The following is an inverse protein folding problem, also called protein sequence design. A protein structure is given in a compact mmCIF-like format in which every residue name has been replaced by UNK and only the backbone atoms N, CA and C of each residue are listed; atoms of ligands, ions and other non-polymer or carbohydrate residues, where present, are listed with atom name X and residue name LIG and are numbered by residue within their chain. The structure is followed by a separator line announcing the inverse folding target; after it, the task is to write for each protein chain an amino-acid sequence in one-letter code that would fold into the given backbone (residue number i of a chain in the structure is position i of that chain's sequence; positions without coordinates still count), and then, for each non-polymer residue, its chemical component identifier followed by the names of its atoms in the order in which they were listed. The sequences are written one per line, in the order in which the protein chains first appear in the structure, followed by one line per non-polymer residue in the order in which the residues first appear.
data_IF_656465112027
#
_entry.id   IF_656465112027
#
_cell.length_a   1.000
_cell.length_b   1.000
_cell.length_c   1.000
_cell.angle_alpha   90.00
_cell.angle_beta   90.00
_cell.angle_gamma   90.00
#
_symmetry.space_group_name_H-M   'P 1'
#
loop_
_entity.id
_entity.type
_entity.pdbx_description
1 polymer ?
#
# COMPACT_ATOMS: atom_id res chain seq x y z
N UNK A 1 5.69 -6.32 -8.50
CA UNK A 1 5.79 -5.54 -7.19
C UNK A 1 6.74 -4.54 -6.83
N UNK A 2 7.71 -3.98 -7.84
CA UNK A 2 8.30 -3.00 -7.85
C UNK A 2 7.60 -1.86 -8.55
N UNK A 3 6.83 -1.91 -9.41
CA UNK A 3 5.54 -0.97 -9.83
C UNK A 3 4.62 -0.36 -8.64
N UNK A 4 3.71 -1.37 -7.95
CA UNK A 4 2.88 -1.35 -6.90
C UNK A 4 4.01 -0.50 -6.06
N UNK A 5 4.88 -0.92 -5.39
CA UNK A 5 5.55 -0.42 -4.25
C UNK A 5 6.03 1.18 -4.65
N UNK A 6 6.35 1.36 -5.83
CA UNK A 6 6.52 2.86 -6.40
C UNK A 6 5.57 3.65 -6.04
N UNK A 7 4.84 3.12 -6.88
CA UNK A 7 2.88 3.78 -6.63
C UNK A 7 2.63 4.42 -5.26
N UNK A 8 3.13 3.43 -4.64
CA UNK A 8 2.42 3.71 -3.19
C UNK A 8 3.30 4.83 -2.50
N UNK A 9 4.59 4.38 -2.46
CA UNK A 9 5.90 5.33 -2.00
C UNK A 9 5.14 6.86 -2.92
N UNK A 10 5.15 6.89 -3.99
CA UNK A 10 4.67 8.48 -4.44
C UNK A 10 3.34 8.99 -3.96
N UNK A 11 2.01 8.30 -3.74
CA UNK A 11 1.21 8.26 -3.14
C UNK A 11 0.90 8.67 -1.97
N UNK A 12 1.92 8.35 -0.98
CA UNK A 12 1.90 8.33 0.65
C UNK A 12 3.42 8.15 0.99
N UNK A 13 3.85 9.73 0.84
CA UNK A 13 5.42 10.14 1.18
C UNK A 13 5.92 10.38 2.20
N UNK A 14 4.71 10.22 3.28
CA UNK A 14 4.83 10.24 4.43
C UNK A 14 4.71 8.56 5.29
N UNK A 15 4.49 7.95 4.60
CA UNK A 15 4.32 6.73 4.84
C UNK A 15 5.79 6.28 5.79
N UNK A 16 5.98 5.67 6.95
CA UNK A 16 7.38 5.27 7.68
C UNK A 16 7.62 3.76 7.04
N UNK A 17 6.94 3.02 6.99
CA UNK A 17 6.90 1.89 6.37
C UNK A 17 5.65 1.54 5.24
N UNK A 18 6.47 1.08 4.05
CA UNK A 18 5.88 0.24 2.79
C UNK A 18 6.46 -1.03 2.45
N UNK A 19 5.98 -2.39 2.44
CA UNK A 19 5.88 -3.58 2.63
C UNK A 19 5.24 -4.30 1.32
N UNK A 20 5.44 -4.32 -0.10
CA UNK A 20 4.97 -4.56 -1.08
C UNK A 20 5.19 -6.48 -1.19
N UNK A 21 4.39 -7.73 -1.11
CA UNK A 21 4.77 -8.85 -1.27
C UNK A 21 3.90 -9.86 -2.10
N UNK A 22 4.32 -10.07 -3.36
CA UNK A 22 4.12 -11.20 -4.32
C UNK A 22 3.56 -12.18 -3.94
N UNK A 23 1.87 -12.36 -3.53
CA UNK A 23 1.41 -13.84 -2.80
C UNK A 23 0.82 -14.80 -4.07
N UNK A 24 0.69 -14.33 -5.65
CA UNK A 24 0.35 -14.86 -6.60
C UNK A 24 1.51 -16.02 -7.20
N UNK A 25 3.01 -16.17 -6.57
CA UNK A 25 3.42 -17.17 -7.09
C UNK A 25 4.40 -16.56 -8.49
N UNK A 26 4.32 -15.43 -8.64
CA UNK A 26 4.85 -14.63 -9.91
C UNK A 26 3.97 -14.30 -10.91
N UNK A 27 2.53 -15.06 -10.65
CA UNK A 27 1.60 -14.11 -11.86
C UNK A 27 1.03 -12.55 -11.57
N UNK A 28 1.33 -12.20 -10.41
CA UNK A 28 1.53 -10.62 -10.63
C UNK A 28 -0.26 -10.25 -10.33
N UNK A 29 -0.81 -11.36 -9.89
CA UNK A 29 -2.51 -10.75 -9.82
C UNK A 29 -3.12 -10.65 -8.21
N UNK A 30 -1.85 -10.91 -7.31
CA UNK A 30 -2.52 -10.67 -5.75
C UNK A 30 -1.13 -10.11 -5.29
N UNK A 31 -1.22 -9.16 -4.36
CA UNK A 31 -0.20 -8.56 -3.51
C UNK A 31 -0.94 -8.14 -2.11
N UNK A 32 0.39 -8.99 -1.34
CA UNK A 32 0.12 -8.27 0.09
C UNK A 32 0.93 -7.20 0.52
N UNK A 33 0.22 -6.01 0.52
CA UNK A 33 0.39 -4.68 0.82
C UNK A 33 0.18 -4.18 2.60
N UNK A 34 1.59 -3.82 2.90
CA UNK A 34 1.43 -3.34 4.37
C UNK A 34 2.31 -2.13 4.17
N UNK A 35 1.26 -1.01 4.96
CA UNK A 35 1.77 0.48 4.89
C UNK A 35 1.61 1.34 5.84
N UNK A 36 2.29 2.00 6.67
CA UNK A 36 2.50 2.59 7.93
C UNK A 36 2.61 3.76 7.61
N UNK A 37 1.21 4.61 7.63
CA UNK A 37 1.69 5.96 7.70
C UNK A 37 1.05 6.74 8.38
N UNK A 38 1.05 8.12 9.11
CA UNK A 38 0.62 9.34 9.99
C UNK A 38 -0.93 9.88 9.36
N UNK A 39 -0.67 9.65 8.04
CA UNK A 39 -2.05 10.04 7.32
C UNK A 39 -3.48 9.09 7.78
N UNK A 40 -3.08 7.82 8.54
CA UNK A 40 -4.09 6.96 8.08
C UNK A 40 -4.72 7.06 9.96
N UNK A 41 -3.83 7.90 10.69
CA UNK A 41 -4.35 7.74 12.48
C UNK A 41 -5.64 8.70 12.44
N UNK A 42 -6.22 9.07 11.44
CA UNK A 42 -7.52 9.92 11.69
C UNK A 42 -8.41 9.37 11.02
N UNK A 43 -8.42 8.34 10.24
CA UNK A 43 -8.95 7.49 8.99
C UNK A 43 -9.68 6.83 9.23
N UNK A 44 -11.25 6.06 8.86
CA UNK A 44 -11.44 4.74 9.29
C UNK A 44 -11.21 3.71 8.54
N UNK A 45 -9.89 2.31 8.59
CA UNK A 45 -9.82 1.35 7.89
C UNK A 45 -10.55 1.19 6.85
N UNK A 46 -12.21 1.50 6.39
CA UNK A 46 -12.77 1.05 5.18
C UNK A 46 -11.51 2.70 4.28
N UNK A 47 -11.56 3.93 4.87
CA UNK A 47 -11.43 5.17 3.85
C UNK A 47 -9.71 4.81 3.96
N UNK A 48 -9.01 4.03 4.53
CA UNK A 48 -7.61 3.78 4.46
C UNK A 48 -7.47 3.26 3.24
N UNK A 49 -7.96 1.86 3.21
CA UNK A 49 -8.03 0.93 1.97
C UNK A 49 -8.58 1.96 0.79
N UNK A 50 -9.81 2.47 1.19
CA UNK A 50 -9.91 3.66 -0.13
C UNK A 50 -9.39 4.14 -0.91
N UNK A 51 -8.16 4.67 0.07
CA UNK A 51 -7.04 5.72 -0.37
C UNK A 51 -6.21 5.13 -0.78
N UNK A 52 -5.55 3.73 -0.46
CA UNK A 52 -5.02 2.82 -1.02
C UNK A 52 -5.05 2.46 -2.49
N UNK A 53 -6.66 1.76 -2.84
CA UNK A 53 -7.10 1.60 -3.79
C UNK A 53 -7.67 2.04 -5.10
N UNK A 54 -7.32 3.89 -4.59
CA UNK A 54 -7.68 4.80 -6.11
C UNK A 54 -6.13 4.73 -6.28
#
# INVERSE_FOLDING_TARGET
EARVTRVLREKFPRASAIKVVDISGGCGAMYEIHIESEDFREKRMVQQHQMVNQ
#
